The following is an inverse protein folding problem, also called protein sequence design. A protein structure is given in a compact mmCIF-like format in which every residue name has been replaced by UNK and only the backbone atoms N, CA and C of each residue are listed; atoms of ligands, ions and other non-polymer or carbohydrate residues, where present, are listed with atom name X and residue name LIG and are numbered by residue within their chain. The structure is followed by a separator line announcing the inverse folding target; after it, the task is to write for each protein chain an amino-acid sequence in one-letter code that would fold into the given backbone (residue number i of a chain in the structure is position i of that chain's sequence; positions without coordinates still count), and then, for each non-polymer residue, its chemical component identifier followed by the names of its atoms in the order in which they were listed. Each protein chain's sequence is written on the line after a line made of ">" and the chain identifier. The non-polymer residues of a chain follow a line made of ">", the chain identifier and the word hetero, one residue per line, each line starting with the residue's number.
data_IF_734243687572
#
_entry.id   IF_734243687572
#
_cell.length_a   1.000
_cell.length_b   1.000
_cell.length_c   1.000
_cell.angle_alpha   90.00
_cell.angle_beta   90.00
_cell.angle_gamma   90.00
#
_symmetry.space_group_name_H-M   'P 1'
#
loop_
_entity.id
_entity.type
_entity.pdbx_description
1 polymer ?
#
# COMPACT_ATOMS: atom_id res chain seq x y z
N UNK A 1 -37.79 -15.67 -6.19
CA UNK A 1 -37.20 -15.31 -4.78
C UNK A 1 -38.58 -15.38 -4.03
N UNK A 2 -38.97 -16.76 -3.73
CA UNK A 2 -40.32 -16.99 -3.25
C UNK A 2 -40.70 -17.79 -1.93
N UNK A 3 -38.99 -18.47 -1.52
CA UNK A 3 -39.41 -19.94 -0.54
C UNK A 3 -38.52 -19.59 0.90
N UNK A 4 -37.27 -18.59 1.00
CA UNK A 4 -36.20 -17.59 2.09
C UNK A 4 -37.29 -16.87 3.26
N UNK A 5 -38.14 -16.29 2.62
CA UNK A 5 -38.73 -15.28 3.68
C UNK A 5 -40.29 -15.59 4.76
N UNK A 6 -40.18 -17.15 4.85
CA UNK A 6 -41.30 -17.65 5.64
C UNK A 6 -40.68 -17.98 7.19
N UNK A 7 -39.50 -18.42 7.12
CA UNK A 7 -39.07 -19.16 8.47
C UNK A 7 -38.26 -18.13 9.50
N UNK A 8 -38.65 -16.94 9.52
CA UNK A 8 -37.84 -16.36 10.26
C UNK A 8 -38.78 -14.91 10.98
N UNK A 9 -40.19 -15.58 11.18
CA UNK A 9 -40.84 -15.06 12.26
C UNK A 9 -41.52 -15.57 13.01
N UNK A 10 -41.10 -16.11 13.79
CA UNK A 10 -40.88 -16.85 15.26
C UNK A 10 -39.94 -16.81 16.41
N UNK A 11 -39.27 -15.67 16.42
CA UNK A 11 -38.32 -14.90 17.31
C UNK A 11 -38.38 -13.32 17.32
N UNK A 12 -38.95 -12.66 17.85
CA UNK A 12 -39.20 -11.48 18.00
C UNK A 12 -38.27 -10.27 18.17
N UNK A 13 -37.08 -11.22 17.51
CA UNK A 13 -35.56 -10.39 17.53
C UNK A 13 -35.69 -9.04 15.84
N UNK A 14 -36.28 -8.22 16.57
CA UNK A 14 -36.23 -7.08 15.79
C UNK A 14 -34.53 -7.17 15.36
N UNK A 15 -34.30 -7.78 14.41
CA UNK A 15 -32.85 -7.47 13.66
C UNK A 15 -32.76 -5.95 13.04
N UNK A 16 -32.30 -4.84 13.73
CA UNK A 16 -32.11 -3.73 12.89
C UNK A 16 -31.39 -4.42 11.79
N UNK A 17 -31.71 -3.94 10.81
CA UNK A 17 -30.95 -4.36 9.87
C UNK A 17 -29.81 -3.65 9.53
N UNK A 18 -28.58 -4.09 9.83
CA UNK A 18 -27.43 -3.50 9.65
C UNK A 18 -26.86 -3.04 8.61
N UNK A 19 -26.81 -1.00 8.87
CA UNK A 19 -26.81 -0.32 7.76
C UNK A 19 -25.69 -1.52 6.97
N UNK A 20 -26.25 -0.97 5.37
CA UNK A 20 -24.87 -1.78 4.77
C UNK A 20 -23.69 -0.96 4.39
N UNK A 21 -22.55 -1.88 4.80
CA UNK A 21 -21.52 -1.24 5.23
C UNK A 21 -20.97 -0.71 3.71
N UNK A 22 -20.30 0.13 3.13
CA UNK A 22 -19.55 0.54 2.17
C UNK A 22 -18.80 -0.10 1.73
N UNK A 23 -18.56 -0.95 0.40
CA UNK A 23 -16.93 -1.67 0.41
C UNK A 23 -16.33 -1.13 -1.31
N UNK A 24 -15.20 -0.63 -0.62
CA UNK A 24 -14.18 -0.08 -1.68
C UNK A 24 -13.63 -1.49 -2.70
N UNK A 25 -13.96 -2.51 -2.23
CA UNK A 25 -13.63 -3.89 -3.33
C UNK A 25 -14.81 -3.78 -4.30
N UNK A 26 -14.08 -4.57 -5.88
CA UNK A 26 -15.09 -4.49 -6.44
C UNK A 26 -15.07 -6.16 -6.71
N UNK A 27 -16.03 -6.70 -7.27
CA UNK A 27 -15.93 -8.04 -8.13
C UNK A 27 -14.67 -7.44 -9.35
N UNK A 28 -14.09 -9.23 -9.70
CA UNK A 28 -13.12 -8.65 -10.52
C UNK A 28 -13.15 -10.17 -11.44
N UNK A 29 -14.44 -11.31 -11.07
CA UNK A 29 -13.99 -12.64 -11.37
C UNK A 29 -14.40 -12.31 -13.26
N UNK A 30 -15.15 -11.39 -13.63
CA UNK A 30 -15.30 -11.47 -15.29
C UNK A 30 -13.88 -11.08 -15.62
N UNK A 31 -13.13 -10.41 -14.98
CA UNK A 31 -11.46 -9.98 -15.82
C UNK A 31 -10.79 -11.39 -15.53
N UNK A 32 -10.94 -11.58 -14.30
CA UNK A 32 -9.85 -13.06 -14.12
C UNK A 32 -10.11 -14.31 -15.43
N UNK A 33 -11.37 -13.80 -15.69
CA UNK A 33 -12.08 -15.19 -16.91
C UNK A 33 -11.61 -14.80 -18.46
N UNK A 34 -11.11 -13.90 -17.99
CA UNK A 34 -11.58 -13.06 -19.21
C UNK A 34 -12.61 -12.93 -20.20
N UNK A 35 -14.01 -12.77 -19.81
CA UNK A 35 -15.17 -13.10 -19.97
C UNK A 35 -15.66 -11.42 -19.76
N UNK A 36 -15.11 -10.59 -19.46
CA UNK A 36 -15.93 -9.15 -19.67
C UNK A 36 -15.89 -8.84 -21.02
N UNK A 37 -17.30 -8.03 -20.93
CA UNK A 37 -17.83 -7.29 -21.77
C UNK A 37 -17.12 -5.90 -22.22
N UNK A 38 -16.46 -5.50 -21.13
CA UNK A 38 -15.80 -4.12 -20.59
C UNK A 38 -14.95 -3.80 -21.55
N UNK A 39 -14.53 -2.62 -21.93
CA UNK A 39 -13.36 -2.10 -22.34
C UNK A 39 -11.82 -2.33 -21.91
N UNK A 40 -10.97 -2.30 -22.25
CA UNK A 40 -9.56 -2.97 -21.69
C UNK A 40 -9.54 -1.49 -20.90
N UNK A 41 -8.89 -1.62 -19.67
CA UNK A 41 -8.88 -0.27 -18.64
C UNK A 41 -10.14 0.14 -18.10
N UNK A 42 -11.39 -0.50 -18.38
CA UNK A 42 -12.70 0.64 -17.96
C UNK A 42 -12.97 -0.21 -16.29
N UNK A 43 -12.31 -0.44 -15.84
CA UNK A 43 -11.88 -0.90 -14.29
C UNK A 43 -11.36 0.35 -13.55
N UNK A 44 -10.35 0.57 -13.63
CA UNK A 44 -9.28 1.78 -13.50
C UNK A 44 -10.30 3.07 -13.70
N UNK A 45 -10.82 3.42 -14.93
CA UNK A 45 -11.72 4.29 -14.99
C UNK A 45 -13.55 4.60 -13.94
N UNK A 46 -13.52 3.45 -13.66
CA UNK A 46 -14.94 3.06 -12.86
C UNK A 46 -14.40 3.13 -11.38
N UNK A 47 -13.27 3.18 -11.00
CA UNK A 47 -13.05 2.42 -9.62
C UNK A 47 -11.84 3.55 -9.27
N UNK A 48 -12.03 4.99 -8.93
CA UNK A 48 -10.70 5.59 -8.16
C UNK A 48 -10.42 5.11 -7.01
N UNK A 49 -8.85 4.65 -6.99
CA UNK A 49 -8.40 4.53 -6.39
C UNK A 49 -7.81 5.24 -5.39
N UNK A 50 -7.89 5.10 -3.81
CA UNK A 50 -7.46 6.08 -3.16
C UNK A 50 -6.21 6.00 -2.36
N UNK A 51 -4.99 6.89 -2.07
CA UNK A 51 -4.24 7.04 -1.45
C UNK A 51 -3.50 7.22 -0.31
N UNK A 52 -4.13 6.79 1.00
CA UNK A 52 -4.06 6.79 2.42
C UNK A 52 -2.98 6.87 3.05
N UNK A 53 -2.00 7.91 3.41
CA UNK A 53 -0.53 7.45 4.61
C UNK A 53 -1.60 7.49 6.04
N UNK A 54 -2.14 6.84 6.36
CA UNK A 54 -2.91 6.43 8.21
C UNK A 54 -3.98 7.80 7.36
N UNK A 55 -4.60 8.82 8.20
CA UNK A 55 -6.10 9.36 7.99
C UNK A 55 -5.66 10.69 6.92
N UNK A 56 -4.51 10.60 6.19
CA UNK A 56 -3.91 12.03 5.53
C UNK A 56 -4.24 11.32 4.21
N UNK A 57 -5.47 12.11 3.60
CA UNK A 57 -5.28 11.80 1.65
C UNK A 57 -4.43 12.17 0.92
N UNK A 58 -3.49 11.33 0.42
CA UNK A 58 -2.22 11.84 -0.14
C UNK A 58 -2.35 12.22 -1.80
N UNK A 59 -2.92 10.78 -2.81
CA UNK A 59 -3.13 11.03 -4.06
C UNK A 59 -5.11 10.22 -4.46
N UNK A 60 -5.24 10.53 -5.28
CA UNK A 60 -6.28 9.68 -5.80
C UNK A 60 -5.89 9.33 -7.52
N UNK A 61 -6.14 8.12 -7.86
CA UNK A 61 -5.65 7.81 -9.25
C UNK A 61 -7.34 7.64 -9.95
N UNK A 62 -7.40 7.73 -11.64
CA UNK A 62 -8.90 7.48 -12.05
C UNK A 62 -8.10 7.98 -13.35
N UNK A 63 -8.43 6.02 -13.92
CA UNK A 63 -7.49 5.38 -15.04
C UNK A 63 -5.90 5.66 -14.71
N UNK A 64 -5.77 5.87 -16.03
CA UNK A 64 -4.11 6.66 -16.25
C UNK A 64 -3.80 7.72 -15.52
N UNK A 65 -4.37 8.71 -15.25
CA UNK A 65 -4.43 9.94 -14.45
C UNK A 65 -4.19 9.23 -12.47
N UNK A 66 -3.13 10.09 -11.98
CA UNK A 66 -2.88 10.09 -10.78
C UNK A 66 -2.86 11.52 -10.55
N UNK A 67 -3.63 12.19 -9.01
CA UNK A 67 -3.57 13.44 -8.81
C UNK A 67 -3.52 13.43 -7.27
N UNK A 68 -2.03 13.91 -7.22
CA UNK A 68 -1.53 14.16 -5.68
C UNK A 68 -1.86 15.24 -4.80
N UNK A 69 -2.59 15.16 -4.15
CA UNK A 69 -3.37 17.03 -2.56
C UNK A 69 -1.75 16.80 -1.67
N UNK A 70 -0.98 15.41 -1.06
CA UNK A 70 0.17 15.67 -0.22
C UNK A 70 0.78 15.01 -0.62
N UNK A 71 2.65 15.13 -0.49
CA UNK A 71 3.70 14.41 -0.65
C UNK A 71 4.44 14.34 0.44
N UNK A 72 4.99 13.17 0.57
CA UNK A 72 5.89 13.23 1.91
C UNK A 72 7.27 13.47 1.20
N UNK A 73 8.06 13.89 1.58
CA UNK A 73 9.92 13.40 1.29
C UNK A 73 10.45 12.23 1.57
N UNK A 74 11.59 12.43 1.56
CA UNK A 74 12.14 11.20 1.16
C UNK A 74 13.17 11.45 2.60
N UNK A 75 13.30 12.52 2.56
CA UNK A 75 14.27 12.73 3.94
C UNK A 75 13.62 14.01 4.53
N UNK A 76 13.46 13.85 5.76
CA UNK A 76 12.83 15.26 7.10
C UNK A 76 13.09 16.50 6.92
N UNK A 77 14.34 16.68 6.21
CA UNK A 77 14.76 18.04 6.87
C UNK A 77 15.00 18.57 5.06
N UNK A 78 15.15 17.82 3.79
CA UNK A 78 15.63 18.11 2.35
C UNK A 78 15.15 17.65 1.20
N UNK A 79 14.68 18.16 0.22
CA UNK A 79 14.63 17.77 -0.72
C UNK A 79 15.74 18.50 -1.65
N UNK A 80 17.02 18.29 -1.31
CA UNK A 80 18.48 19.02 -1.67
C UNK A 80 19.44 18.00 -0.52
N UNK A 81 19.10 16.27 -0.31
CA UNK A 81 20.55 15.87 0.21
C UNK A 81 21.38 16.02 -0.95
N UNK A 82 22.84 16.23 -0.80
CA UNK A 82 23.82 16.03 -1.53
C UNK A 82 24.47 14.78 -1.91
N UNK A 83 23.51 13.13 -1.48
CA UNK A 83 23.51 12.49 -2.05
C UNK A 83 22.32 11.90 -2.25
N UNK A 84 21.45 12.78 -2.83
CA UNK A 84 20.11 12.02 -3.40
C UNK A 84 20.52 11.28 -4.40
N UNK A 85 20.70 11.76 -5.31
CA UNK A 85 21.62 10.72 -6.32
C UNK A 85 22.07 9.59 -6.37
N UNK A 86 22.85 9.34 -5.05
CA UNK A 86 23.23 7.79 -4.67
C UNK A 86 21.73 7.59 -3.93
N UNK A 87 20.93 8.12 -2.90
CA UNK A 87 19.58 7.34 -2.32
C UNK A 87 18.57 7.23 -3.53
N UNK A 88 18.20 8.20 -4.54
CA UNK A 88 17.39 8.27 -5.41
C UNK A 88 17.99 7.90 -6.64
N UNK A 89 18.50 7.15 -7.03
CA UNK A 89 19.19 7.14 -8.45
C UNK A 89 18.15 7.10 -9.78
N UNK A 90 18.13 8.17 -10.54
CA UNK A 90 17.07 8.55 -11.13
C UNK A 90 15.16 8.85 -10.79
N UNK A 91 15.55 9.21 -9.49
CA UNK A 91 13.83 9.39 -9.06
C UNK A 91 13.42 8.10 -8.35
N UNK A 92 14.53 7.31 -8.26
CA UNK A 92 14.05 5.83 -7.44
C UNK A 92 14.61 5.43 -6.65
N UNK A 93 13.96 5.37 -4.69
CA UNK A 93 14.49 5.47 -3.74
C UNK A 93 15.54 4.22 -4.03
N UNK A 94 16.66 3.89 -3.03
CA UNK A 94 17.36 2.18 -2.67
C UNK A 94 16.91 1.57 -1.33
N UNK A 95 16.01 2.76 -0.85
CA UNK A 95 15.21 1.80 0.21
C UNK A 95 14.01 2.52 0.43
N UNK A 96 13.51 2.24 1.58
CA UNK A 96 12.40 2.52 1.93
C UNK A 96 12.68 3.38 2.98
N UNK A 97 12.87 4.65 2.84
CA UNK A 97 12.96 6.06 3.75
C UNK A 97 11.68 6.81 3.48
N UNK A 98 10.91 5.92 4.68
CA UNK A 98 9.83 6.63 5.24
C UNK A 98 9.82 7.86 6.23
N UNK A 99 10.18 9.08 6.25
CA UNK A 99 10.46 10.32 6.88
C UNK A 99 9.29 9.83 8.76
N UNK A 100 8.10 9.37 8.38
CA UNK A 100 7.30 8.79 9.58
C UNK A 100 6.38 7.76 8.94
N UNK A 101 6.44 6.77 10.01
CA UNK A 101 5.37 5.85 9.48
C UNK A 101 3.88 6.17 10.44
N UNK A 102 4.05 7.86 10.92
CA UNK A 102 2.67 8.24 11.52
C UNK A 102 2.38 9.17 10.45
N UNK A 103 2.88 9.96 9.14
CA UNK A 103 2.35 10.62 8.65
C UNK A 103 1.95 11.87 8.87
N UNK A 104 2.97 12.42 10.15
CA UNK A 104 2.21 13.58 10.47
C UNK A 104 2.04 15.00 9.47
N UNK A 105 0.86 15.78 9.02
CA UNK A 105 1.16 16.59 8.77
C UNK A 105 1.97 18.09 8.39
N UNK A 106 2.73 18.23 9.32
CA UNK A 106 3.66 19.23 9.29
C UNK A 106 5.06 18.52 8.31
N UNK A 107 4.74 16.97 8.30
CA UNK A 107 5.99 16.27 7.43
C UNK A 107 5.70 16.22 5.71
N UNK A 108 4.55 16.88 5.99
CA UNK A 108 3.74 16.86 4.22
C UNK A 108 3.60 17.86 3.58
N UNK A 109 4.36 18.26 2.47
CA UNK A 109 4.00 18.85 1.80
C UNK A 109 3.01 18.96 0.76
N UNK A 110 1.99 20.48 1.28
CA UNK A 110 0.35 20.15 0.15
C UNK A 110 0.45 21.17 -0.83
N UNK A 111 0.02 20.40 -2.04
CA UNK A 111 -0.31 20.95 -3.06
C UNK A 111 -1.47 21.66 -3.10
N UNK A 112 -1.35 23.05 -3.63
CA UNK A 112 -2.52 23.68 -4.35
C UNK A 112 -2.24 24.70 -5.19
N UNK A 113 -2.76 24.18 -6.60
CA UNK A 113 -3.21 23.15 -6.97
C UNK A 113 -2.40 21.69 -7.24
N UNK A 114 -3.40 20.56 -6.94
CA UNK A 114 -3.23 19.39 -6.70
C UNK A 114 -2.22 19.30 -8.11
N UNK A 115 -1.26 18.56 -7.92
CA UNK A 115 -0.08 18.34 -8.94
C UNK A 115 -1.08 16.78 -9.74
N UNK A 116 -0.89 16.98 -11.38
CA UNK A 116 -1.94 15.76 -11.47
C UNK A 116 -0.34 15.18 -12.75
N UNK A 117 -0.03 13.51 -13.15
CA UNK A 117 0.72 12.45 -13.50
C UNK A 117 -0.45 11.57 -14.51
N UNK A 118 0.32 11.61 -15.30
CA UNK A 118 -0.19 10.47 -16.78
C UNK A 118 0.27 9.16 -16.54
N UNK A 119 0.21 8.30 -15.73
CA UNK A 119 0.55 7.23 -15.54
C UNK A 119 0.88 6.22 -16.72
N UNK A 120 0.47 6.26 -17.55
CA UNK A 120 0.57 5.41 -18.75
C UNK A 120 1.90 5.90 -19.53
N UNK A 121 1.98 7.27 -19.37
CA UNK A 121 3.13 7.86 -20.22
C UNK A 121 4.50 8.24 -19.29
N UNK A 122 4.22 8.22 -17.30
CA UNK A 122 5.04 8.56 -16.92
C UNK A 122 4.77 7.30 -15.40
N UNK A 123 4.94 6.00 -15.16
CA UNK A 123 5.15 5.42 -14.30
C UNK A 123 5.84 5.76 -13.53
N UNK A 124 6.74 6.14 -13.08
CA UNK A 124 7.66 7.00 -12.56
C UNK A 124 7.39 8.30 -11.53
N UNK A 125 6.41 8.89 -12.25
CA UNK A 125 5.90 10.19 -11.40
C UNK A 125 6.42 11.12 -11.10
N UNK A 126 7.77 11.18 -12.54
CA UNK A 126 8.69 12.11 -12.28
C UNK A 126 8.20 13.19 -12.91
N UNK A 127 7.27 13.81 -14.10
CA UNK A 127 6.64 14.80 -14.58
C UNK A 127 5.53 14.97 -14.31
N UNK A 128 5.38 15.89 -13.53
CA UNK A 128 4.04 16.40 -13.51
C UNK A 128 3.69 17.64 -15.09
N UNK A 129 2.21 17.14 -15.27
CA UNK A 129 1.58 17.47 -16.20
C UNK A 129 1.44 19.19 -16.45
N UNK A 130 2.27 19.94 -17.09
CA UNK A 130 2.09 21.39 -17.19
C UNK A 130 0.09 21.73 -17.16
N UNK A 131 0.01 22.86 -16.62
CA UNK A 131 -1.14 23.53 -16.80
C UNK A 131 -2.15 23.67 -18.39
N UNK A 132 -3.24 22.88 -18.45
CA UNK A 132 -3.85 23.38 -19.34
C UNK A 132 -4.94 22.77 -18.82
N UNK A 133 -6.13 22.77 -19.69
CA UNK A 133 -7.63 22.70 -19.55
C UNK A 133 -8.09 21.33 -19.10
N UNK A 134 -7.32 20.28 -19.94
CA UNK A 134 -7.75 19.35 -19.47
C UNK A 134 -6.95 18.80 -18.04
N UNK A 135 -5.62 19.24 -17.59
CA UNK A 135 -5.85 19.31 -16.01
C UNK A 135 -6.30 19.83 -14.87
N UNK A 136 -7.26 20.91 -15.35
CA UNK A 136 -7.67 21.36 -14.59
C UNK A 136 -9.35 20.73 -14.55
N UNK A 137 -9.60 20.22 -15.48
CA UNK A 137 -10.42 19.20 -15.86
C UNK A 137 -11.13 17.93 -14.64
N UNK A 138 -9.53 17.68 -15.00
CA UNK A 138 -9.19 16.25 -14.31
C UNK A 138 -8.97 16.61 -12.47
N UNK A 139 -8.78 17.53 -12.23
CA UNK A 139 -9.01 18.53 -10.91
C UNK A 139 -9.90 18.38 -10.01
N UNK A 140 -11.29 19.26 -11.15
CA UNK A 140 -12.21 19.11 -10.79
C UNK A 140 -13.25 17.91 -10.60
N UNK A 141 -12.84 17.02 -11.51
CA UNK A 141 -13.48 15.74 -11.36
C UNK A 141 -12.90 14.38 -10.34
N UNK A 142 -11.69 14.86 -10.44
CA UNK A 142 -10.56 14.40 -8.82
C UNK A 142 -11.46 14.94 -7.05
N UNK A 143 -11.63 16.25 -7.41
CA UNK A 143 -12.07 17.12 -6.27
C UNK A 143 -13.55 16.33 -6.15
N UNK A 144 -14.66 16.44 -7.18
CA UNK A 144 -15.97 15.81 -6.90
C UNK A 144 -15.84 14.16 -6.31
N UNK A 145 -15.18 13.66 -6.83
CA UNK A 145 -14.73 12.35 -6.40
C UNK A 145 -15.16 12.29 -5.05
N UNK A 146 -13.41 12.64 -4.60
CA UNK A 146 -12.94 12.89 -3.41
C UNK A 146 -14.30 13.44 -2.14
N UNK A 147 -14.35 14.54 -2.63
CA UNK A 147 -15.91 15.02 -1.92
C UNK A 147 -16.82 13.87 -1.58
N UNK A 148 -17.49 12.94 -2.78
CA UNK A 148 -18.61 11.71 -2.89
C UNK A 148 -18.00 10.73 -1.41
N UNK A 149 -16.71 10.64 -1.83
CA UNK A 149 -15.67 9.29 -1.07
C UNK A 149 -16.16 10.28 0.56
N UNK A 150 -15.59 11.16 0.89
CA UNK A 150 -15.39 11.77 2.19
C UNK A 150 -17.00 11.72 2.62
N UNK A 151 -18.77 11.63 1.88
CA UNK A 151 -19.13 11.44 2.63
C UNK A 151 -20.18 10.53 3.20
N UNK A 152 -19.18 9.54 2.38
CA UNK A 152 -19.37 7.70 3.37
C UNK A 152 -18.62 7.59 4.19
N UNK A 153 -17.45 7.83 4.49
CA UNK A 153 -16.66 8.26 5.58
C UNK A 153 -17.44 8.09 7.05
N UNK A 154 -17.21 6.85 7.65
CA UNK A 154 -17.85 6.78 9.11
C UNK A 154 -16.62 7.06 10.02
N UNK A 155 -16.35 8.06 10.80
CA UNK A 155 -15.45 8.15 11.91
C UNK A 155 -15.31 6.38 12.58
N UNK A 156 -13.64 6.16 12.61
CA UNK A 156 -13.68 4.92 14.23
C UNK A 156 -12.75 5.62 14.79
N UNK A 157 -12.76 4.82 16.09
CA UNK A 157 -11.50 4.96 16.81
C UNK A 157 -10.43 4.61 16.55
N UNK A 158 -9.01 5.44 16.47
CA UNK A 158 -8.28 4.66 16.31
C UNK A 158 -7.30 3.64 16.48
N UNK A 159 -7.15 2.84 16.07
CA UNK A 159 -6.98 1.43 16.78
C UNK A 159 -5.09 1.49 16.54
N UNK A 160 -4.34 2.24 15.72
CA UNK A 160 -3.08 2.18 15.58
C UNK A 160 -2.72 3.02 16.42
N UNK A 161 -2.29 2.72 17.85
CA UNK A 161 -1.33 3.61 19.22
C UNK A 161 -0.74 3.07 19.52
N UNK A 162 -0.59 3.39 20.96
CA UNK A 162 0.53 3.07 22.55
C UNK A 162 0.35 1.15 21.85
N UNK A 163 1.77 0.41 22.29
CA UNK A 163 1.90 -0.50 22.57
C UNK A 163 2.06 -0.99 24.12
N UNK A 164 1.11 -2.04 24.22
CA UNK A 164 1.12 -1.80 25.97
C UNK A 164 1.84 -3.93 25.94
N UNK A 165 2.67 -3.94 26.57
CA UNK A 165 3.67 -4.88 26.67
C UNK A 165 3.16 -6.13 27.74
N UNK A 166 2.03 -5.95 28.31
CA UNK A 166 1.52 -6.65 28.64
C UNK A 166 0.10 -7.06 28.24
N UNK A 167 0.08 -6.86 27.10
CA UNK A 167 -0.37 -8.28 26.19
C UNK A 167 -0.08 -8.73 25.49
N UNK A 168 1.37 -9.03 25.73
CA UNK A 168 2.39 -9.61 25.23
C UNK A 168 2.08 -11.42 25.74
N UNK A 169 1.39 -12.47 24.56
CA UNK A 169 1.17 -13.85 25.56
C UNK A 169 2.64 -13.95 26.29
N UNK A 170 2.27 -14.70 27.53
CA UNK A 170 3.48 -14.74 28.25
C UNK A 170 3.39 -16.53 28.34
N UNK A 171 3.95 -17.46 27.57
CA UNK A 171 4.15 -18.78 27.85
C UNK A 171 5.06 -19.39 29.58
N UNK A 172 4.06 -20.14 29.95
CA UNK A 172 4.73 -20.37 31.54
C UNK A 172 5.04 -19.05 33.05
N UNK A 173 3.76 -18.58 32.60
CA UNK A 173 4.27 -17.11 33.66
C UNK A 173 4.67 -17.68 35.27
N UNK A 174 5.41 -16.72 35.88
CA UNK A 174 6.57 -15.59 35.33
C UNK A 174 7.35 -16.06 34.64
N UNK A 175 8.04 -17.00 34.36
CA UNK A 175 9.26 -16.87 33.27
C UNK A 175 9.26 -16.41 32.18
N UNK A 176 8.02 -16.75 31.91
CA UNK A 176 7.48 -16.22 29.87
C UNK A 176 8.78 -17.18 29.00
N UNK A 177 8.69 -18.44 29.51
CA UNK A 177 9.47 -19.19 28.93
C UNK A 177 8.64 -19.98 27.99
N UNK A 178 9.20 -20.45 26.62
CA UNK A 178 8.35 -21.32 25.89
C UNK A 178 9.22 -22.59 25.24
N UNK A 179 9.43 -23.50 25.58
CA UNK A 179 10.40 -24.61 25.07
C UNK A 179 10.07 -26.08 24.43
N UNK A 180 8.58 -25.66 24.46
CA UNK A 180 7.99 -26.75 23.61
C UNK A 180 8.14 -27.43 22.29
N UNK A 181 8.96 -27.15 21.80
CA UNK A 181 9.15 -27.31 20.84
C UNK A 181 10.87 -28.53 20.46
N UNK A 182 11.38 -28.88 22.35
CA UNK A 182 12.35 -29.50 22.19
C UNK A 182 12.04 -31.28 21.79
N UNK A 183 10.92 -31.19 21.08
CA UNK A 183 10.88 -32.52 20.11
C UNK A 183 11.02 -32.40 18.68
N UNK A 184 11.76 -31.33 17.96
CA UNK A 184 12.20 -31.48 16.75
C UNK A 184 14.04 -31.65 16.53
N UNK A 185 14.49 -31.14 17.84
CA UNK A 185 16.22 -31.69 17.94
C UNK A 185 16.30 -33.23 17.85
N UNK A 186 15.63 -34.25 18.15
CA UNK A 186 15.74 -35.37 17.89
C UNK A 186 14.84 -36.19 17.10
N UNK A 187 14.88 -35.50 15.91
CA UNK A 187 13.98 -36.42 14.96
C UNK A 187 15.19 -35.95 13.67
N UNK A 188 16.08 -35.06 13.79
CA UNK A 188 17.07 -34.98 12.81
C UNK A 188 18.64 -34.94 12.64
N UNK A 189 18.80 -36.04 13.69
CA UNK A 189 19.88 -36.84 13.10
C UNK A 189 19.75 -37.54 11.72
N UNK A 190 20.02 -36.40 10.76
CA UNK A 190 20.20 -36.84 9.17
C UNK A 190 21.71 -36.33 9.20
N UNK A 191 22.45 -37.83 8.81
CA UNK A 191 23.64 -37.42 8.89
C UNK A 191 23.89 -36.31 7.79
N UNK A 192 24.99 -35.84 8.52
CA UNK A 192 25.69 -34.59 7.83
C UNK A 192 26.48 -34.34 6.43
N UNK A 193 25.73 -34.19 5.74
CA UNK A 193 25.81 -33.87 3.82
C UNK A 193 26.45 -32.64 4.35
N UNK A 194 27.86 -32.79 4.00
CA UNK A 194 28.79 -31.44 3.72
C UNK A 194 28.43 -30.60 2.84
N UNK A 195 27.99 -29.57 2.99
CA UNK A 195 27.55 -28.70 1.48
C UNK A 195 28.73 -27.26 1.59
N UNK A 196 29.74 -27.53 0.39
CA UNK A 196 30.57 -26.55 0.23
C UNK A 196 29.77 -25.09 0.23
N UNK A 197 30.21 -24.28 0.93
CA UNK A 197 30.45 -22.65 1.30
C UNK A 197 30.15 -21.99 -0.29
N UNK A 198 28.81 -21.15 -0.91
CA UNK A 198 28.73 -20.64 -1.57
C UNK A 198 29.40 -19.46 -2.06
N UNK A 199 30.52 -19.40 -1.40
CA UNK A 199 31.13 -18.11 -1.44
C UNK A 199 32.98 -18.31 -2.45
N UNK A 200 32.85 -19.53 -3.61
CA UNK A 200 33.13 -19.60 -4.35
C UNK A 200 33.15 -19.01 -6.03
N UNK A 201 31.98 -19.01 -6.45
CA UNK A 201 31.63 -18.63 -8.01
C UNK A 201 31.82 -17.40 -8.36
N UNK A 202 33.06 -16.30 -8.23
CA UNK A 202 33.78 -15.48 -8.29
C UNK A 202 35.18 -15.37 -8.36
N UNK A 203 36.14 -16.19 -8.30
CA UNK A 203 37.22 -16.74 -8.90
C UNK A 203 37.36 -17.71 -10.18
N UNK A 204 37.38 -17.08 -11.45
CA UNK A 204 37.66 -17.74 -12.25
C UNK A 204 36.88 -17.30 -14.06
N UNK A 205 37.60 -16.00 -13.86
CA UNK A 205 37.46 -16.14 -15.44
C UNK A 205 39.28 -14.96 -15.48
N UNK A 206 40.21 -15.59 -16.37
CA UNK A 206 41.34 -14.70 -15.99
C UNK A 206 41.66 -14.03 -16.52
N UNK A 207 42.86 -13.41 -16.12
CA UNK A 207 43.28 -12.18 -16.19
C UNK A 207 43.54 -11.47 -17.56
N UNK A 208 43.58 -10.80 -17.88
CA UNK A 208 43.79 -9.31 -18.34
C UNK A 208 45.42 -8.62 -18.05
N UNK A 209 46.34 -8.65 -18.12
CA UNK A 209 47.45 -7.82 -17.77
C UNK A 209 47.90 -6.23 -18.46
N UNK A 210 48.22 -5.31 -17.89
CA UNK A 210 48.46 -4.34 -17.96
C UNK A 210 47.77 -2.90 -16.84
N UNK A 211 48.76 -1.84 -16.33
CA UNK A 211 50.12 -2.03 -16.70
C UNK A 211 49.95 0.07 -16.44
N UNK A 212 50.56 0.14 -15.11
CA UNK A 212 51.15 1.73 -15.08
C UNK A 212 49.88 2.09 -14.19
#
# INVERSE_FOLDING_TARGET
>A
MGLLREAIFQQGINIQSKPQLYLDGTNILEELYGVSKELPGYLGKRRPIFYYCNSNLMAIRIGDYKIHYKTSPIFLNDTVDPNLSYFCPNGKPRADWYVSASCPDEHLTTHDPPSVFDLAKDPYERYALEESDFVKQMRSQGANIVKEHRQTLVPVPIQMGHFDKNVVPCCDPPACRCDKITRREKANEEPSLHYPSVYKFFEGIGGIKGGI
#
